data_IF_733547755647
#
_entry.id   IF_733547755647
#
_cell.length_a   1.000
_cell.length_b   1.000
_cell.length_c   1.000
_cell.angle_alpha   90.00
_cell.angle_beta   90.00
_cell.angle_gamma   90.00
#
_symmetry.space_group_name_H-M   'P 1'
#
loop_
_entity.id
_entity.type
_entity.pdbx_description
1 polymer ?
#
# COMPACT_ATOMS: atom_id res chain seq x y z
N UNK A 1 -12.26 -6.56 -9.17
CA UNK A 1 -12.50 -5.36 -9.28
C UNK A 1 -12.82 -4.54 -8.81
N UNK A 2 -12.75 -3.47 -8.41
CA UNK A 2 -12.91 -2.50 -7.25
C UNK A 2 -14.45 -1.78 -7.48
N UNK A 3 -15.47 -1.48 -6.56
CA UNK A 3 -16.69 -0.81 -6.84
C UNK A 3 -16.26 0.31 -6.86
N UNK A 4 -17.25 1.91 -7.28
CA UNK A 4 -16.76 3.03 -7.26
C UNK A 4 -16.55 3.51 -6.06
N UNK A 5 -17.15 2.85 -4.97
CA UNK A 5 -17.21 3.39 -3.52
C UNK A 5 -15.55 3.22 -3.07
N UNK A 6 -15.01 1.62 -3.62
CA UNK A 6 -13.81 1.42 -3.65
C UNK A 6 -12.62 2.13 -3.98
N UNK A 7 -13.05 2.94 -5.34
CA UNK A 7 -12.10 3.49 -6.14
C UNK A 7 -11.94 4.94 -5.48
N UNK A 8 -12.96 5.14 -5.03
CA UNK A 8 -13.10 6.58 -4.26
C UNK A 8 -12.09 6.41 -3.44
N UNK A 9 -12.51 5.61 -2.17
CA UNK A 9 -11.80 5.28 -0.65
C UNK A 9 -10.08 5.25 -1.38
N UNK A 10 -9.73 4.62 -2.39
CA UNK A 10 -8.45 4.60 -2.75
C UNK A 10 -7.81 5.68 -2.88
N UNK A 11 -8.36 6.19 -4.17
CA UNK A 11 -7.92 7.46 -4.73
C UNK A 11 -7.35 8.55 -3.18
N UNK A 12 -8.49 7.98 -2.19
CA UNK A 12 -8.60 9.93 -1.36
C UNK A 12 -7.26 9.10 -0.32
N UNK A 13 -7.08 7.46 -0.39
CA UNK A 13 -5.74 7.34 0.32
C UNK A 13 -4.69 7.06 -0.61
N UNK A 14 -4.42 7.42 -1.51
CA UNK A 14 -3.30 7.57 -2.45
C UNK A 14 -3.25 8.77 -2.74
N UNK A 15 -3.79 10.17 -2.19
CA UNK A 15 -3.79 11.49 -1.84
C UNK A 15 -3.05 11.66 -0.61
N UNK A 16 -3.39 11.25 0.53
CA UNK A 16 -3.40 11.02 1.92
C UNK A 16 -1.99 10.83 1.57
N UNK A 17 -1.70 9.71 1.32
CA UNK A 17 0.56 9.50 1.35
C UNK A 17 0.71 10.61 0.50
N UNK A 18 0.69 11.46 -0.32
CA UNK A 18 1.68 12.83 -0.69
C UNK A 18 1.49 13.54 0.25
N UNK A 19 1.17 13.54 1.84
CA UNK A 19 1.39 14.53 3.13
C UNK A 19 1.65 13.69 4.08
N UNK A 20 2.27 12.64 3.79
CA UNK A 20 3.25 11.83 5.10
C UNK A 20 4.56 12.31 4.79
N UNK A 21 5.42 12.41 5.82
CA UNK A 21 7.09 12.24 5.91
C UNK A 21 7.35 11.07 5.05
N UNK A 22 8.99 10.73 4.96
CA UNK A 22 9.48 9.68 4.26
C UNK A 22 9.02 8.69 5.48
N UNK A 23 9.36 8.54 6.76
CA UNK A 23 9.08 7.17 7.41
C UNK A 23 7.16 7.61 7.83
N UNK A 24 7.22 7.57 7.55
CA UNK A 24 5.84 7.70 7.83
C UNK A 24 4.73 6.71 6.47
N UNK A 25 5.92 7.56 5.43
CA UNK A 25 5.30 6.42 3.85
C UNK A 25 5.48 5.01 4.31
N UNK A 26 7.10 4.82 5.04
CA UNK A 26 7.76 3.59 4.45
C UNK A 26 6.89 2.64 5.71
N UNK A 27 6.24 3.85 6.33
CA UNK A 27 5.96 2.39 7.82
C UNK A 27 4.01 2.11 7.46
N UNK A 28 3.59 2.95 6.38
CA UNK A 28 2.45 2.92 5.85
C UNK A 28 2.62 1.81 4.89
N UNK A 29 3.79 1.53 3.80
CA UNK A 29 3.39 0.60 2.56
C UNK A 29 4.27 -0.98 3.63
N UNK A 30 4.85 -0.52 4.67
CA UNK A 30 5.09 -1.94 4.98
C UNK A 30 3.48 -2.40 5.77
N UNK A 31 3.08 -1.69 6.79
CA UNK A 31 1.67 -1.65 7.27
C UNK A 31 0.54 -2.65 5.58
N UNK A 32 0.50 -1.65 4.87
CA UNK A 32 0.03 -2.31 3.97
C UNK A 32 0.38 -3.67 3.13
N UNK A 33 1.52 -3.96 3.18
CA UNK A 33 1.86 -5.05 2.48
C UNK A 33 1.82 -6.19 3.72
N UNK A 34 1.80 -5.92 5.18
CA UNK A 34 1.07 -6.57 6.18
C UNK A 34 -0.21 -7.46 6.26
N UNK A 35 -0.51 -5.68 5.99
CA UNK A 35 -2.06 -6.15 5.81
C UNK A 35 -3.00 -6.92 4.61
N UNK A 36 -2.17 -6.76 3.50
CA UNK A 36 -2.48 -7.69 2.22
C UNK A 36 -2.23 -9.14 2.21
N UNK A 37 -0.71 -9.68 3.27
CA UNK A 37 -0.55 -11.26 3.79
C UNK A 37 -1.20 -11.62 4.53
N UNK A 38 -2.12 -10.62 5.49
CA UNK A 38 -2.97 -11.39 6.25
C UNK A 38 -4.44 -11.58 5.70
N UNK A 39 -5.03 -10.71 4.77
CA UNK A 39 -6.18 -10.93 4.22
C UNK A 39 -5.75 -11.89 3.18
N UNK A 40 -4.77 -12.33 2.29
CA UNK A 40 -4.46 -13.28 1.71
C UNK A 40 -4.68 -14.92 2.29
N UNK A 41 -3.78 -14.61 3.32
CA UNK A 41 -3.61 -16.05 4.58
C UNK A 41 -5.55 -16.04 5.33
N UNK A 42 -6.13 -15.67 5.08
CA UNK A 42 -7.24 -15.76 5.81
C UNK A 42 -8.33 -15.96 4.70
N UNK A 43 -8.22 -15.81 3.72
CA UNK A 43 -9.32 -15.61 2.13
C UNK A 43 -10.58 -14.56 2.55
N UNK A 44 -9.79 -13.44 2.90
CA UNK A 44 -10.61 -12.56 3.38
C UNK A 44 -11.20 -11.76 2.10
N UNK A 45 -12.86 -11.47 2.16
CA UNK A 45 -13.22 -10.52 1.37
C UNK A 45 -12.49 -8.91 1.23
N UNK A 46 -11.57 -8.62 2.37
CA UNK A 46 -11.25 -7.84 1.92
C UNK A 46 -9.52 -7.23 1.23
N UNK A 47 -9.48 -8.91 0.75
CA UNK A 47 -8.28 -8.61 -0.39
C UNK A 47 -7.83 -7.81 -0.84
N UNK A 48 -9.18 -7.42 -2.29
CA UNK A 48 -9.27 -6.55 -3.37
C UNK A 48 -8.51 -5.26 -2.45
N UNK A 49 -9.38 -4.49 -1.20
CA UNK A 49 -9.00 -3.67 -0.63
C UNK A 49 -7.47 -3.75 -0.44
N UNK A 50 -7.09 -4.42 0.17
CA UNK A 50 -5.25 -4.53 0.95
C UNK A 50 -5.06 -4.49 -0.22
N UNK A 51 -5.08 -5.00 -1.51
CA UNK A 51 -4.42 -5.25 -2.50
C UNK A 51 -4.10 -3.70 -3.15
N UNK A 52 -5.55 -3.10 -3.39
CA UNK A 52 -5.20 -1.74 -3.95
C UNK A 52 -4.27 -0.49 -3.20
N UNK A 53 -4.58 -1.09 -1.71
CA UNK A 53 -3.78 -0.21 -0.87
C UNK A 53 -1.99 -0.36 -1.24
N UNK A 54 -2.14 -1.65 -1.14
CA UNK A 54 -0.43 -2.24 -1.25
C UNK A 54 -0.17 -1.15 -2.89
N UNK A 55 -0.86 -1.59 -3.67
CA UNK A 55 -0.37 -0.69 -5.34
C UNK A 55 -0.25 0.66 -4.91
N UNK A 56 -1.14 1.41 -4.29
CA UNK A 56 -0.86 2.53 -4.08
C UNK A 56 0.27 3.11 -3.14
N UNK A 57 0.34 2.73 -2.13
CA UNK A 57 1.48 3.22 -1.03
C UNK A 57 3.05 2.42 -1.98
N UNK A 58 3.33 1.51 -3.03
CA UNK A 58 4.11 1.10 -3.96
C UNK A 58 4.23 2.25 -4.79
N UNK A 59 3.35 2.55 -5.77
CA UNK A 59 3.71 3.37 -6.31
C UNK A 59 4.07 4.80 -6.19
N UNK A 60 3.17 5.58 -4.75
CA UNK A 60 3.88 6.47 -3.52
C UNK A 60 5.53 6.00 -3.14
N UNK A 61 5.57 5.00 -2.57
CA UNK A 61 7.34 4.65 -2.48
C UNK A 61 8.10 5.03 -3.76
N UNK A 62 7.78 4.24 -4.90
CA UNK A 62 8.48 4.33 -6.53
C UNK A 62 8.66 6.11 -6.47
N UNK A 63 7.53 6.88 -6.61
CA UNK A 63 7.86 8.09 -6.99
C UNK A 63 8.94 8.58 -6.19
N UNK A 64 8.99 8.49 -4.58
CA UNK A 64 9.87 9.11 -3.63
C UNK A 64 10.81 8.99 -3.25
N UNK A 65 10.77 7.39 -3.71
CA UNK A 65 12.26 6.72 -3.69
C UNK A 65 12.58 5.69 -4.87
N UNK A 66 13.05 5.96 -5.74
CA UNK A 66 13.27 5.57 -7.02
C UNK A 66 14.22 3.83 -6.73
N UNK A 67 14.91 3.92 -5.78
CA UNK A 67 15.77 2.70 -5.50
C UNK A 67 15.08 1.82 -3.97
N UNK A 68 13.50 1.89 -4.04
CA UNK A 68 13.08 1.54 -3.15
C UNK A 68 12.87 0.39 -2.54
N UNK A 69 13.44 -0.91 -3.35
CA UNK A 69 13.27 -2.18 -3.56
C UNK A 69 14.47 -2.51 -3.24
N UNK A 70 15.51 -2.03 -3.02
CA UNK A 70 17.13 -2.01 -2.76
C UNK A 70 16.81 -1.31 -1.31
N UNK A 71 16.77 -0.01 -1.28
CA UNK A 71 17.02 0.42 0.24
C UNK A 71 16.03 -0.04 1.13
N UNK A 72 14.34 -0.44 0.68
CA UNK A 72 13.62 -1.17 1.47
C UNK A 72 13.37 -2.55 1.50
N UNK A 73 14.32 -2.90 1.45
CA UNK A 73 14.16 -4.57 1.14
C UNK A 73 13.55 -4.75 2.37
N UNK A 74 12.00 -4.85 1.88
CA UNK A 74 11.21 -5.23 3.75
C UNK A 74 11.35 -6.86 3.82
N UNK A 75 10.62 -7.07 4.91
CA UNK A 75 10.04 -8.80 5.50
C UNK A 75 10.09 -9.28 4.33
N UNK A 76 9.58 -9.12 3.09
CA UNK A 76 8.95 -9.96 1.82
C UNK A 76 10.02 -10.70 2.14
N UNK A 77 10.36 -12.21 1.08
CA UNK A 77 11.51 -12.92 0.89
C UNK A 77 11.35 -12.42 -0.80
#
# INVERSE_FOLDING_TARGET
MLTDAQQHATDRFAKSLLALSDDALIDTYQQALDDHRAAWAEGSDNLTKAYAQTLATEKAMRDRFPDYRTRYKVRYP
#
